data_IF_964377047558
#
_entry.id   IF_964377047558
#
_cell.length_a   1.000
_cell.length_b   1.000
_cell.length_c   1.000
_cell.angle_alpha   90.00
_cell.angle_beta   90.00
_cell.angle_gamma   90.00
#
_symmetry.space_group_name_H-M   'P 1'
#
loop_
_entity.id
_entity.type
_entity.pdbx_description
1 polymer ?
#
# COMPACT_ATOMS: atom_id res chain seq x y z
N UNK A 1 -24.92 17.36 -2.05
CA UNK A 1 -23.38 17.34 -1.72
C UNK A 1 -23.18 15.91 -1.67
N UNK A 2 -22.62 15.27 -2.80
CA UNK A 2 -22.42 13.95 -2.89
C UNK A 2 -20.76 13.46 -1.93
N UNK A 3 -21.24 12.67 -0.83
CA UNK A 3 -20.39 12.01 0.14
C UNK A 3 -19.06 11.43 -0.90
N UNK A 4 -18.54 11.57 -1.06
CA UNK A 4 -17.05 11.33 -1.41
C UNK A 4 -17.12 10.06 -0.76
N UNK A 5 -17.30 8.60 -1.47
CA UNK A 5 -16.44 7.71 -0.65
C UNK A 5 -15.18 7.35 -0.55
N UNK A 6 -14.76 7.10 0.04
CA UNK A 6 -12.87 7.00 0.17
C UNK A 6 -13.17 6.00 1.55
N UNK A 7 -12.55 4.39 0.60
CA UNK A 7 -12.79 3.04 1.19
C UNK A 7 -10.73 2.53 1.45
N UNK A 8 -11.08 2.80 2.41
CA UNK A 8 -9.52 2.22 3.26
C UNK A 8 -9.50 0.67 3.21
N UNK A 9 -10.28 0.18 3.27
CA UNK A 9 -10.56 -1.63 3.17
C UNK A 9 -12.08 -1.76 3.03
N UNK A 10 -11.73 -3.56 2.83
CA UNK A 10 -13.17 -4.13 2.26
C UNK A 10 -13.37 -4.30 1.32
N UNK A 11 -12.56 -4.17 0.20
CA UNK A 11 -12.73 -4.61 -0.85
C UNK A 11 -13.38 -5.68 -1.69
N UNK A 12 -13.56 -6.13 -2.57
CA UNK A 12 -14.00 -7.38 -2.57
C UNK A 12 -12.82 -7.93 -3.39
N UNK A 13 -12.74 -9.43 -2.54
CA UNK A 13 -11.30 -10.14 -3.34
C UNK A 13 -10.48 -9.25 -2.27
N UNK A 14 -10.20 -8.81 -1.76
CA UNK A 14 -9.11 -8.46 -0.67
C UNK A 14 -8.41 -8.94 -0.13
N UNK A 15 -7.10 -9.19 -0.23
CA UNK A 15 -5.90 -9.79 0.82
C UNK A 15 -5.09 -8.95 0.92
N UNK A 16 -4.64 -8.73 2.77
CA UNK A 16 -3.89 -8.21 3.26
C UNK A 16 -3.35 -9.19 3.85
N UNK A 17 -1.95 -8.89 4.31
CA UNK A 17 -1.28 -9.59 5.10
C UNK A 17 -0.26 -8.50 6.14
N UNK A 18 -0.17 -8.47 7.46
CA UNK A 18 0.43 -7.05 8.09
C UNK A 18 1.25 -7.91 9.34
N UNK A 19 2.71 -7.78 8.93
CA UNK A 19 3.64 -8.43 9.76
C UNK A 19 3.46 -7.69 11.55
N UNK A 20 2.93 -8.84 12.77
CA UNK A 20 2.81 -7.69 14.01
C UNK A 20 4.23 -7.35 14.63
N UNK A 21 4.27 -5.84 14.80
CA UNK A 21 5.31 -4.75 15.35
C UNK A 21 6.33 -5.88 16.06
N UNK A 22 6.01 -7.08 16.66
CA UNK A 22 6.80 -6.76 17.88
C UNK A 22 7.63 -8.13 17.12
N UNK A 23 7.04 -8.61 15.74
CA UNK A 23 7.96 -9.96 14.83
C UNK A 23 8.60 -9.31 14.07
N UNK A 24 8.44 -8.24 13.20
CA UNK A 24 9.36 -7.13 13.01
C UNK A 24 10.96 -6.67 13.62
N UNK A 25 10.39 -6.54 14.91
CA UNK A 25 11.34 -5.50 15.84
C UNK A 25 12.33 -6.71 16.57
N UNK A 26 11.59 -7.82 17.06
CA UNK A 26 12.50 -9.08 17.31
C UNK A 26 12.88 -10.32 17.03
N UNK A 27 12.60 -10.41 15.15
CA UNK A 27 12.92 -11.04 14.44
C UNK A 27 13.29 -10.55 13.42
N UNK A 28 12.93 -9.75 12.74
CA UNK A 28 13.40 -9.65 11.05
C UNK A 28 14.66 -8.58 11.41
N UNK A 29 14.25 -7.52 12.37
CA UNK A 29 15.47 -6.51 12.26
C UNK A 29 16.76 -7.02 12.58
N UNK A 30 16.68 -7.92 13.85
CA UNK A 30 17.82 -8.88 14.15
C UNK A 30 18.50 -9.76 13.26
N UNK A 31 18.04 -10.91 12.53
CA UNK A 31 18.05 -11.38 11.68
C UNK A 31 19.25 -11.10 10.45
N UNK A 32 20.64 -11.51 10.69
CA UNK A 32 21.75 -11.35 9.80
C UNK A 32 21.48 -11.36 7.94
N UNK A 33 20.70 -12.20 8.03
CA UNK A 33 20.35 -12.50 6.21
C UNK A 33 19.14 -11.46 5.65
N UNK A 34 18.20 -11.16 6.62
CA UNK A 34 16.95 -10.39 5.78
C UNK A 34 16.62 -8.84 6.72
N UNK A 35 17.90 -8.59 7.54
CA UNK A 35 17.36 -7.30 8.33
C UNK A 35 17.51 -6.27 7.68
N UNK A 36 18.40 -6.67 6.24
CA UNK A 36 18.36 -5.13 5.25
C UNK A 36 16.93 -4.76 4.72
N UNK A 37 16.42 -5.97 4.52
CA UNK A 37 15.33 -5.71 3.95
C UNK A 37 14.12 -6.74 4.06
N UNK A 38 12.93 -6.66 4.16
CA UNK A 38 12.03 -7.68 4.83
C UNK A 38 10.43 -7.27 4.53
N UNK A 39 10.07 -7.59 3.63
CA UNK A 39 8.30 -7.49 3.93
C UNK A 39 7.62 -7.29 4.90
N UNK A 40 7.07 -5.85 5.61
CA UNK A 40 6.00 -5.83 6.87
C UNK A 40 4.27 -5.57 6.25
N UNK A 41 4.31 -5.82 5.16
CA UNK A 41 2.88 -5.68 4.91
C UNK A 41 2.91 -5.75 3.28
N UNK A 42 1.74 -6.66 2.67
CA UNK A 42 1.58 -7.66 1.42
C UNK A 42 0.11 -7.62 1.40
N UNK A 43 -0.44 -6.59 0.08
CA UNK A 43 -1.84 -6.39 -0.35
C UNK A 43 -2.17 -7.26 -1.69
N UNK A 44 -3.38 -7.53 -1.79
CA UNK A 44 -3.69 -7.41 -3.61
C UNK A 44 -5.55 -6.83 -3.04
N UNK A 45 -5.75 -5.88 -4.11
CA UNK A 45 -6.76 -5.55 -4.03
C UNK A 45 -7.43 -5.47 -5.73
N UNK A 46 -8.10 -6.61 -6.26
CA UNK A 46 -8.71 -6.62 -7.31
C UNK A 46 -9.73 -5.50 -7.46
N UNK A 47 -10.53 -5.52 -6.92
CA UNK A 47 -12.25 -4.66 -6.88
C UNK A 47 -11.32 -2.88 -6.04
N UNK A 48 -10.46 -2.44 -6.01
CA UNK A 48 -10.21 -1.22 -5.59
C UNK A 48 -11.06 0.38 -5.72
N UNK A 49 -12.22 0.09 -6.54
CA UNK A 49 -12.71 1.26 -6.39
C UNK A 49 -13.22 1.79 -5.12
N UNK A 50 -13.04 3.51 -5.17
CA UNK A 50 -13.12 3.93 -4.20
C UNK A 50 -11.79 3.84 -3.12
N UNK A 51 -10.97 3.19 -3.41
CA UNK A 51 -9.27 3.33 -2.28
C UNK A 51 -8.80 4.53 -2.37
N UNK A 52 -8.62 5.09 -1.16
CA UNK A 52 -7.60 6.38 -0.90
C UNK A 52 -7.01 5.91 -0.12
N UNK A 53 -5.81 6.40 -0.13
CA UNK A 53 -4.89 6.82 1.26
C UNK A 53 -4.26 7.66 1.15
N UNK A 54 -3.62 8.61 2.17
CA UNK A 54 -3.11 9.87 2.10
C UNK A 54 -2.10 9.41 3.20
N UNK A 55 -0.78 9.82 3.17
CA UNK A 55 0.06 9.92 4.32
C UNK A 55 1.13 11.29 4.36
N UNK A 56 0.30 11.89 4.53
CA UNK A 56 0.96 13.60 5.48
C UNK A 56 2.02 13.81 6.10
N UNK A 57 2.42 12.82 6.63
CA UNK A 57 3.73 13.04 7.50
C UNK A 57 4.65 11.13 6.87
N UNK A 58 4.32 10.72 5.41
CA UNK A 58 4.83 9.86 4.98
C UNK A 58 4.49 8.43 5.52
N UNK A 59 5.75 7.50 4.95
CA UNK A 59 5.46 5.99 5.75
C UNK A 59 6.98 5.99 6.48
N UNK A 60 6.81 5.21 7.24
CA UNK A 60 8.53 4.25 7.59
C UNK A 60 8.46 3.36 6.78
N UNK A 61 7.86 3.21 5.95
CA UNK A 61 8.27 1.75 4.92
C UNK A 61 8.57 2.38 3.57
N UNK A 62 9.44 1.85 2.87
CA UNK A 62 9.48 2.06 1.50
C UNK A 62 8.34 1.34 0.59
N UNK A 63 7.08 1.61 0.08
CA UNK A 63 6.05 0.93 -0.76
C UNK A 63 5.80 1.13 -1.89
N UNK A 64 6.06 0.02 -2.64
CA UNK A 64 5.54 -0.50 -4.05
C UNK A 64 4.08 -0.90 -3.79
N UNK A 65 3.20 -0.31 -5.04
CA UNK A 65 2.22 -0.28 -5.60
C UNK A 65 2.26 -0.54 -7.00
N UNK A 66 2.04 -1.92 -7.65
CA UNK A 66 1.73 -2.29 -8.92
C UNK A 66 0.30 -2.20 -9.57
N UNK A 67 0.25 -1.71 -10.08
CA UNK A 67 -1.09 -1.45 -10.96
C UNK A 67 -1.38 -2.80 -11.69
N UNK A 68 -1.50 -3.85 -11.01
CA UNK A 68 -2.15 -5.01 -12.36
C UNK A 68 -3.16 -5.13 -13.22
N UNK A 69 -4.41 -4.31 -12.79
CA UNK A 69 -5.80 -3.76 -13.83
C UNK A 69 -6.64 -2.49 -13.56
N UNK A 70 -7.23 -1.93 -14.49
CA UNK A 70 -7.73 -0.78 -14.27
C UNK A 70 -6.96 0.59 -14.29
N UNK A 71 -7.41 1.65 -13.38
CA UNK A 71 -6.43 2.49 -13.62
C UNK A 71 -7.18 3.85 -12.08
N UNK A 72 -5.97 5.19 -11.93
CA UNK A 72 -6.09 5.28 -11.10
C UNK A 72 -4.83 6.35 -10.55
N UNK A 73 -5.05 7.15 -10.00
CA UNK A 73 -4.36 8.38 -9.50
C UNK A 73 -3.39 8.29 -8.45
N UNK A 74 -1.87 9.03 -8.56
CA UNK A 74 -1.27 9.57 -7.24
C UNK A 74 -0.75 10.87 -7.18
N UNK A 75 -0.48 11.23 -5.92
CA UNK A 75 -0.18 12.68 -5.94
C UNK A 75 1.18 12.54 -5.11
N UNK A 76 2.39 13.14 -5.64
CA UNK A 76 3.83 13.29 -4.97
C UNK A 76 4.31 14.31 -5.04
N UNK A 77 4.47 15.41 -3.97
CA UNK A 77 5.22 16.38 -4.02
C UNK A 77 3.95 17.25 -4.78
N UNK A 78 2.83 17.28 -4.85
CA UNK A 78 1.61 17.79 -5.70
C UNK A 78 1.79 17.49 -6.72
N UNK A 79 2.71 16.30 -7.62
CA UNK A 79 2.50 16.53 -8.53
C UNK A 79 1.36 15.44 -8.89
N UNK A 80 0.33 15.09 -9.50
CA UNK A 80 -0.49 14.26 -10.21
C UNK A 80 -0.03 13.55 -11.09
N UNK A 81 0.17 11.87 -10.96
CA UNK A 81 0.19 10.84 -12.21
C UNK A 81 -0.77 10.46 -12.14
N UNK A 82 -1.44 9.80 -13.55
CA UNK A 82 -2.12 8.93 -13.60
C UNK A 82 -1.73 7.18 -13.71
N UNK A 83 -2.15 6.32 -13.02
CA UNK A 83 -1.66 5.11 -13.26
C UNK A 83 -2.71 4.40 -13.89
N UNK A 84 -2.07 3.24 -14.81
CA UNK A 84 -2.59 2.44 -15.71
C UNK A 84 -1.89 0.92 -15.35
N UNK A 85 -2.80 0.27 -15.97
CA UNK A 85 -2.45 -1.52 -15.96
C UNK A 85 -0.48 -1.50 -16.53
N UNK A 86 -0.24 -1.72 -15.30
CA UNK A 86 1.71 -1.88 -15.66
C UNK A 86 2.28 -1.01 -14.66
N UNK A 87 1.84 0.23 -14.53
CA UNK A 87 2.83 1.79 -13.55
C UNK A 87 2.68 0.82 -12.25
N UNK A 88 4.09 1.23 -11.81
CA UNK A 88 4.81 1.62 -10.24
C UNK A 88 4.84 2.48 -9.70
#
# INVERSE_FOLDING_TARGET
MEDIIKKMEGFQGQKAIVIPRQILNTRCAKNQVICTLYITDIGYYPKAKFHYRERINGADQHILIYCHEGSGKVAIRKVEYQISAGDF
#
